data_IF_993880003162
#
_entry.id   IF_993880003162
#
_cell.length_a   1.000
_cell.length_b   1.000
_cell.length_c   1.000
_cell.angle_alpha   90.00
_cell.angle_beta   90.00
_cell.angle_gamma   90.00
#
_symmetry.space_group_name_H-M   'P 1'
#
loop_
_entity.id
_entity.type
_entity.pdbx_description
1 polymer ?
#
# COMPACT_ATOMS: atom_id res chain seq x y z
N UNK A 1 8.35 23.66 25.98
CA UNK A 1 6.60 23.27 26.06
C UNK A 1 7.13 22.09 25.19
N UNK A 2 5.99 20.99 25.56
CA UNK A 2 6.22 20.08 24.62
C UNK A 2 5.01 20.29 23.28
N UNK A 3 5.46 20.36 22.19
CA UNK A 3 4.74 20.17 20.65
C UNK A 3 4.07 19.39 20.57
N UNK A 4 2.77 19.55 20.07
CA UNK A 4 1.69 18.90 19.54
C UNK A 4 1.27 18.57 17.94
N UNK A 5 1.35 17.23 17.80
CA UNK A 5 1.04 16.80 16.08
C UNK A 5 -0.15 15.87 15.80
N UNK A 6 -0.65 16.27 14.42
CA UNK A 6 -2.16 15.88 14.88
C UNK A 6 -2.11 15.03 13.45
N UNK A 7 -2.13 13.79 13.40
CA UNK A 7 -2.07 13.18 12.33
C UNK A 7 -3.86 12.95 11.75
N UNK A 8 -4.07 13.49 10.38
CA UNK A 8 -5.44 13.14 10.19
C UNK A 8 -5.17 12.84 8.42
N UNK A 9 -5.07 11.30 8.77
CA UNK A 9 -4.47 10.30 7.94
C UNK A 9 -5.75 10.35 6.43
N UNK A 10 -6.38 9.49 7.62
CA UNK A 10 -7.77 8.56 6.80
C UNK A 10 -9.20 9.05 8.48
N UNK A 11 -10.40 8.49 7.74
CA UNK A 11 -11.36 8.67 8.94
C UNK A 11 -11.03 6.88 9.16
N UNK A 12 -10.29 6.04 8.91
CA UNK A 12 -10.23 4.70 9.63
C UNK A 12 -8.71 4.44 10.03
N UNK A 13 -8.50 4.11 10.86
CA UNK A 13 -6.99 3.05 10.88
C UNK A 13 -6.69 1.76 10.53
N UNK A 14 -6.35 1.60 9.33
CA UNK A 14 -6.17 0.67 8.64
C UNK A 14 -5.03 -0.69 9.46
N UNK A 15 -5.34 -1.75 9.61
CA UNK A 15 -4.34 -2.67 10.53
C UNK A 15 -2.98 -2.40 10.39
N UNK A 16 -2.38 -2.77 9.03
CA UNK A 16 -1.14 -2.13 8.59
C UNK A 16 -0.61 -0.88 9.39
N UNK A 17 -1.69 0.02 9.32
CA UNK A 17 -0.62 1.41 10.12
C UNK A 17 -0.83 1.31 11.20
N UNK A 18 -1.10 0.28 12.40
CA UNK A 18 -1.04 0.67 13.67
C UNK A 18 0.69 0.09 13.85
N UNK A 19 1.04 -0.79 13.60
CA UNK A 19 2.41 -0.48 13.77
C UNK A 19 3.55 0.21 13.42
N UNK A 20 2.95 0.99 12.34
CA UNK A 20 3.98 2.64 12.20
C UNK A 20 3.44 3.21 13.30
N UNK A 21 2.20 3.51 13.70
CA UNK A 21 1.62 4.35 15.25
C UNK A 21 2.63 4.34 15.77
N UNK A 22 2.85 2.77 16.86
CA UNK A 22 3.21 2.36 17.61
C UNK A 22 5.16 2.43 17.79
N UNK A 23 5.55 2.61 16.23
CA UNK A 23 6.64 2.19 16.05
C UNK A 23 6.90 4.10 16.15
N UNK A 24 6.32 4.86 16.02
CA UNK A 24 6.28 6.30 16.07
C UNK A 24 6.04 6.75 17.16
N UNK A 25 5.41 6.28 18.55
CA UNK A 25 4.85 6.59 19.84
C UNK A 25 6.75 5.99 20.49
N UNK A 26 7.33 4.72 19.94
CA UNK A 26 8.45 4.24 20.93
C UNK A 26 9.66 5.24 20.52
N UNK A 27 9.08 5.87 19.52
CA UNK A 27 10.84 6.19 18.55
C UNK A 27 11.07 7.70 18.62
N UNK A 28 9.66 8.25 19.08
CA UNK A 28 9.27 9.84 19.38
C UNK A 28 10.41 10.57 20.14
N UNK A 29 11.06 11.53 19.59
CA UNK A 29 11.42 12.88 20.62
C UNK A 29 10.53 13.10 22.24
N UNK A 30 10.87 13.84 23.29
CA UNK A 30 10.54 13.63 24.69
C UNK A 30 9.46 14.50 24.16
N UNK A 31 9.87 15.74 23.53
CA UNK A 31 9.66 17.21 22.72
C UNK A 31 8.68 17.51 22.09
N UNK A 32 8.06 16.36 21.71
CA UNK A 32 6.73 16.41 21.33
C UNK A 32 5.71 15.25 21.30
N UNK A 33 4.67 15.26 21.01
CA UNK A 33 3.41 14.43 21.25
C UNK A 33 2.62 14.27 20.20
N UNK A 34 1.85 12.93 19.62
CA UNK A 34 0.73 13.29 18.78
C UNK A 34 -0.45 12.49 19.49
N UNK A 35 -1.72 13.10 18.10
CA UNK A 35 -2.81 12.58 18.29
C UNK A 35 -3.15 11.78 16.85
N UNK A 36 -3.57 10.85 16.72
CA UNK A 36 -3.97 10.37 15.08
C UNK A 36 -5.92 10.63 15.70
N UNK A 37 -6.47 10.76 14.25
CA UNK A 37 -7.71 11.17 14.29
C UNK A 37 -8.47 10.21 13.15
N UNK A 38 -9.16 9.52 13.96
CA UNK A 38 -10.40 8.57 13.55
C UNK A 38 -12.20 8.85 13.80
N UNK A 39 -12.41 8.26 13.38
CA UNK A 39 -14.02 7.77 13.37
C UNK A 39 -14.35 6.50 13.72
N UNK A 40 -14.83 6.53 14.96
CA UNK A 40 -15.26 5.06 15.60
C UNK A 40 -16.24 4.95 15.01
N UNK A 41 -16.98 5.10 14.66
CA UNK A 41 -18.14 4.57 13.81
C UNK A 41 -17.94 3.95 12.42
N UNK A 42 -16.84 4.91 11.71
CA UNK A 42 -16.42 4.16 10.30
C UNK A 42 -16.06 3.05 10.68
N UNK A 43 -14.67 3.07 11.96
CA UNK A 43 -14.30 1.81 11.98
C UNK A 43 -14.18 0.98 12.60
N UNK A 44 -15.50 0.57 13.11
CA UNK A 44 -16.15 -0.65 13.26
C UNK A 44 -17.73 -0.78 12.10
N UNK A 45 -17.31 0.05 11.17
CA UNK A 45 -18.21 -0.45 10.15
C UNK A 45 -17.56 -1.38 9.59
N UNK A 46 -18.33 -2.76 9.15
CA UNK A 46 -17.84 -3.89 8.45
C UNK A 46 -17.85 -3.92 7.31
N UNK A 47 -17.96 -2.73 6.23
CA UNK A 47 -17.67 -2.54 4.33
C UNK A 47 -16.39 -2.08 5.01
N UNK A 48 -15.71 -1.60 5.91
CA UNK A 48 -14.54 -0.86 5.57
C UNK A 48 -13.44 -2.28 6.30
N UNK A 49 -13.75 -2.86 7.30
CA UNK A 49 -12.79 -4.09 7.57
C UNK A 49 -14.13 -5.37 7.91
N UNK A 50 -12.70 -6.19 7.21
CA UNK A 50 -13.49 -8.04 7.35
C UNK A 50 -13.36 -8.01 8.93
N UNK A 51 -13.10 -8.22 9.65
CA UNK A 51 -12.96 -7.66 11.24
C UNK A 51 -12.62 -6.27 12.12
N UNK A 52 -14.08 -6.29 13.37
CA UNK A 52 -13.17 -4.87 13.86
C UNK A 52 -11.98 -5.00 14.74
N UNK A 53 -11.40 -3.66 14.54
CA UNK A 53 -10.04 -3.73 15.31
C UNK A 53 -10.45 -3.12 16.49
N UNK A 54 -9.88 -4.05 18.30
CA UNK A 54 -10.70 -3.27 18.90
C UNK A 54 -9.56 -1.71 18.91
N UNK A 55 -9.84 -1.15 19.51
CA UNK A 55 -9.10 0.23 19.53
C UNK A 55 -8.55 0.26 21.12
N UNK A 56 -8.89 -0.40 22.16
CA UNK A 56 -8.82 -0.46 23.69
C UNK A 56 -6.62 -0.95 23.21
N UNK A 57 -6.64 -2.10 22.03
CA UNK A 57 -5.19 -2.64 21.99
C UNK A 57 -4.50 -1.15 21.26
N UNK A 58 -4.78 -0.56 20.92
CA UNK A 58 -4.20 0.73 20.34
C UNK A 58 -2.51 1.48 21.64
N UNK A 59 -1.44 1.27 20.93
CA UNK A 59 -0.90 1.62 22.10
C UNK A 59 -0.45 3.65 21.66
N UNK A 60 -1.00 3.99 21.07
CA UNK A 60 -0.83 5.55 20.66
C UNK A 60 -1.91 6.38 21.01
N UNK A 61 -2.09 7.73 20.82
CA UNK A 61 -2.85 8.69 21.16
C UNK A 61 -3.96 8.93 20.24
N UNK A 62 -4.94 8.57 20.51
CA UNK A 62 -6.70 8.42 19.42
C UNK A 62 -7.11 9.77 19.80
N UNK A 63 -7.62 10.47 18.85
CA UNK A 63 -8.66 11.51 18.54
C UNK A 63 -10.07 11.29 17.67
N UNK A 64 -10.48 10.44 18.54
CA UNK A 64 -12.51 10.09 17.69
C UNK A 64 -12.83 11.48 17.93
N UNK A 65 -13.92 11.48 16.43
CA UNK A 65 -14.04 12.53 15.62
C UNK A 65 -15.44 11.93 14.75
N UNK A 66 -16.28 12.50 14.80
CA UNK A 66 -17.49 12.16 13.75
C UNK A 66 -17.16 12.92 12.45
N UNK A 67 -17.30 12.02 11.32
CA UNK A 67 -17.29 12.38 9.76
C UNK A 67 -18.55 12.03 9.41
N UNK A 68 -19.14 13.28 8.81
CA UNK A 68 -20.20 13.75 7.73
C UNK A 68 -19.85 13.41 6.64
N UNK A 69 -20.58 13.06 5.73
CA UNK A 69 -20.42 12.56 4.44
C UNK A 69 -21.90 12.76 3.58
N UNK A 70 -21.96 13.08 2.48
CA UNK A 70 -22.82 13.27 1.19
C UNK A 70 -22.27 12.64 0.11
N UNK A 71 -22.72 12.27 -0.87
CA UNK A 71 -22.81 11.56 -2.00
C UNK A 71 -23.39 12.27 -3.32
N UNK A 72 -22.75 12.78 -3.50
CA UNK A 72 -22.61 13.51 -4.74
C UNK A 72 -22.04 13.25 -5.99
N UNK A 73 -22.97 13.21 -7.30
CA UNK A 73 -22.53 12.51 -8.21
C UNK A 73 -21.92 11.34 -8.10
N UNK A 74 -21.75 10.35 -7.55
CA UNK A 74 -21.45 8.83 -7.15
C UNK A 74 -19.93 9.26 -6.59
N UNK A 75 -19.73 10.64 -5.81
CA UNK A 75 -18.70 10.88 -5.08
C UNK A 75 -18.66 11.30 -3.71
N UNK A 76 -18.13 10.45 -2.42
CA UNK A 76 -18.29 10.82 -1.17
C UNK A 76 -17.65 12.20 -1.04
N UNK A 77 -18.06 12.85 -0.50
CA UNK A 77 -17.77 14.53 0.32
C UNK A 77 -18.30 14.52 1.70
N UNK A 78 -16.46 13.97 2.41
CA UNK A 78 -16.65 14.00 3.76
C UNK A 78 -16.13 14.98 4.62
N UNK A 79 -16.77 15.74 5.48
CA UNK A 79 -16.25 16.50 6.62
C UNK A 79 -15.95 15.95 7.88
N UNK A 80 -14.76 15.52 8.60
CA UNK A 80 -14.45 15.44 9.86
C UNK A 80 -14.30 16.44 10.74
N UNK A 81 -14.95 16.52 11.70
CA UNK A 81 -14.99 17.80 13.08
C UNK A 81 -14.03 17.67 13.78
N UNK A 82 -13.32 17.49 13.30
CA UNK A 82 -11.84 17.79 14.29
C UNK A 82 -11.02 19.71 13.92
N UNK A 83 -11.72 20.37 13.34
CA UNK A 83 -10.69 21.85 12.79
C UNK A 83 -11.06 22.17 14.00
N UNK A 84 -11.68 22.74 14.89
CA UNK A 84 -11.54 23.56 16.11
C UNK A 84 -10.33 23.04 17.10
N UNK A 85 -10.18 21.23 16.90
CA UNK A 85 -9.29 20.72 18.18
C UNK A 85 -7.99 20.96 17.21
N UNK A 86 -7.88 21.05 15.96
CA UNK A 86 -6.80 21.34 15.23
C UNK A 86 -6.11 22.88 15.83
N UNK A 87 -7.07 23.91 16.00
CA UNK A 87 -6.05 24.61 16.36
C UNK A 87 -5.11 24.70 17.48
N UNK A 88 -5.21 23.66 18.12
CA UNK A 88 -4.55 23.51 19.87
C UNK A 88 -2.76 22.65 19.46
N UNK A 89 -3.13 22.24 18.46
CA UNK A 89 -1.40 21.79 17.85
C UNK A 89 -0.67 22.44 17.16
N UNK A 90 0.68 22.25 17.23
CA UNK A 90 1.79 22.41 16.65
C UNK A 90 1.83 22.80 15.17
N UNK A 91 2.11 21.19 15.17
CA UNK A 91 1.94 20.79 13.15
C UNK A 91 0.50 19.90 13.22
N UNK A 92 -0.11 19.91 11.92
CA UNK A 92 -1.00 19.12 11.33
C UNK A 92 -0.12 18.26 9.85
N UNK A 93 -0.77 16.93 10.25
CA UNK A 93 -0.45 16.15 8.84
C UNK A 93 -1.54 15.66 8.27
N UNK A 94 -1.97 15.93 7.10
CA UNK A 94 -2.88 15.23 6.68
C UNK A 94 -2.91 14.82 5.47
N UNK A 95 -3.91 13.76 5.14
CA UNK A 95 -4.12 13.18 3.85
C UNK A 95 -3.90 14.29 2.63
N UNK A 96 -3.25 14.23 1.17
CA UNK A 96 -3.53 15.15 0.19
C UNK A 96 -4.47 14.57 -0.19
N UNK A 97 -5.34 14.96 0.17
CA UNK A 97 -7.08 14.86 0.05
C UNK A 97 -7.91 15.72 -0.34
N UNK A 98 -8.80 16.55 -1.23
CA UNK A 98 -9.35 17.48 -1.22
C UNK A 98 -11.11 16.99 -0.98
N UNK A 99 -11.61 16.02 -1.04
CA UNK A 99 -12.35 15.11 -0.68
C UNK A 99 -13.10 15.11 0.19
N UNK A 100 -12.23 15.42 1.48
CA UNK A 100 -11.90 15.26 3.22
C UNK A 100 -12.59 16.83 3.29
N UNK A 101 -12.97 17.68 3.38
CA UNK A 101 -12.74 19.50 3.42
C UNK A 101 -12.55 19.73 5.01
N UNK A 102 -12.19 18.70 5.59
CA UNK A 102 -11.53 19.64 7.09
C UNK A 102 -10.12 19.53 6.59
N UNK A 103 -9.05 18.29 5.75
CA UNK A 103 -8.04 18.57 5.43
C UNK A 103 -7.70 20.01 5.08
N UNK A 104 -8.01 20.68 3.79
CA UNK A 104 -7.74 21.95 3.15
C UNK A 104 -8.33 23.00 4.33
N UNK A 105 -9.06 22.97 4.62
CA UNK A 105 -9.76 23.78 6.08
C UNK A 105 -8.92 23.74 7.31
N UNK A 106 -8.06 22.86 7.14
CA UNK A 106 -7.08 22.87 8.42
C UNK A 106 -5.79 23.50 8.36
N UNK A 107 -5.44 23.42 6.91
CA UNK A 107 -4.39 24.58 6.06
C UNK A 107 -4.85 25.94 6.53
N UNK A 108 -5.52 26.64 6.93
CA UNK A 108 -6.16 28.17 7.03
C UNK A 108 -5.53 28.36 8.51
N UNK A 109 -5.26 27.29 9.39
CA UNK A 109 -4.53 27.43 10.44
C UNK A 109 -3.07 28.06 10.28
N UNK A 110 -2.72 28.02 9.15
CA UNK A 110 -1.08 28.31 9.03
C UNK A 110 -0.91 30.10 9.13
N UNK A 111 -2.11 30.83 9.51
CA UNK A 111 -2.26 32.23 9.72
C UNK A 111 -1.93 32.59 10.64
N UNK A 112 -2.48 31.80 11.68
CA UNK A 112 -2.08 31.14 13.25
C UNK A 112 -0.70 30.76 13.94
N UNK A 113 0.23 30.44 12.87
CA UNK A 113 1.62 30.01 12.64
C UNK A 113 1.71 28.80 13.38
N UNK A 114 0.37 27.86 12.74
CA UNK A 114 0.34 26.44 13.14
C UNK A 114 0.86 25.90 11.72
N UNK A 115 1.92 24.89 12.13
CA UNK A 115 2.51 24.29 10.93
C UNK A 115 1.59 23.54 10.13
N UNK A 116 1.49 23.33 8.93
CA UNK A 116 0.63 22.44 7.86
C UNK A 116 1.42 21.72 6.98
N UNK A 117 1.29 20.04 7.48
CA UNK A 117 2.16 19.21 5.80
C UNK A 117 0.60 18.00 5.57
N UNK A 118 1.37 17.91 4.09
CA UNK A 118 0.43 16.84 3.47
C UNK A 118 0.72 15.50 3.81
N UNK A 119 0.68 14.52 3.67
CA UNK A 119 1.13 12.74 3.63
C UNK A 119 0.28 12.28 2.15
N UNK A 120 1.17 11.14 1.51
CA UNK A 120 0.25 11.00 0.45
C UNK A 120 1.02 10.73 -0.90
N UNK A 121 0.49 10.31 -1.82
CA UNK A 121 1.27 9.57 -2.95
C UNK A 121 1.15 10.65 -4.45
N UNK A 122 1.12 12.36 -3.87
CA UNK A 122 1.18 13.30 -4.71
C UNK A 122 0.82 12.88 -5.81
N UNK A 123 -0.24 12.46 -6.37
CA UNK A 123 -1.15 12.56 -7.29
C UNK A 123 -2.39 11.29 -7.06
N UNK A 124 -3.30 11.31 -8.16
CA UNK A 124 -4.25 10.35 -8.01
C UNK A 124 -3.72 9.08 -9.55
N UNK A 125 -3.12 7.96 -8.66
CA UNK A 125 -2.76 7.14 -9.84
C UNK A 125 -3.76 6.29 -10.08
N UNK A 126 -5.33 6.22 -10.16
CA UNK A 126 -5.99 5.04 -10.34
C UNK A 126 -6.31 5.07 -11.97
N UNK A 127 -6.31 6.57 -12.60
CA UNK A 127 -6.71 6.94 -13.82
C UNK A 127 -5.90 7.47 -14.58
N UNK A 128 -6.64 6.14 -16.00
CA UNK A 128 -5.15 6.33 -17.39
C UNK A 128 -5.99 7.94 -18.09
N UNK A 129 -7.06 8.02 -17.51
CA UNK A 129 -7.39 9.53 -18.27
C UNK A 129 -8.23 10.67 -17.50
N UNK A 130 -7.72 11.50 -17.21
CA UNK A 130 -8.62 12.70 -16.18
C UNK A 130 -9.29 13.42 -16.54
N UNK A 131 -10.80 13.53 -16.82
CA UNK A 131 -12.11 14.18 -16.61
C UNK A 131 -11.58 15.47 -16.35
N UNK A 132 -12.16 16.45 -16.69
CA UNK A 132 -11.25 18.02 -16.15
C UNK A 132 -11.97 18.34 -15.34
N UNK A 133 -13.00 17.97 -14.14
CA UNK A 133 -13.16 18.24 -12.78
C UNK A 133 -12.22 17.34 -11.85
N UNK A 134 -11.45 16.11 -12.64
CA UNK A 134 -10.84 15.36 -12.00
C UNK A 134 -9.30 16.42 -12.07
N UNK A 135 -8.55 16.95 -13.37
CA UNK A 135 -7.77 17.72 -13.56
C UNK A 135 -7.64 18.93 -12.70
N UNK A 136 -8.85 19.24 -12.41
CA UNK A 136 -9.34 20.76 -11.43
C UNK A 136 -8.81 20.43 -9.48
N UNK A 137 -9.06 19.20 -9.59
CA UNK A 137 -9.18 18.21 -8.27
C UNK A 137 -7.76 18.19 -8.20
N UNK A 138 -6.51 17.61 -9.23
CA UNK A 138 -5.54 17.60 -8.94
C UNK A 138 -4.77 19.06 -8.95
N UNK A 139 -5.06 20.02 -9.80
CA UNK A 139 -4.16 21.12 -9.87
C UNK A 139 -4.78 21.94 -8.07
N UNK A 140 -5.96 21.96 -7.84
CA UNK A 140 -6.10 22.30 -6.53
C UNK A 140 -5.07 21.39 -5.14
N UNK A 141 -5.35 20.01 -5.55
CA UNK A 141 -4.05 19.59 -4.70
C UNK A 141 -2.75 19.91 -5.03
N UNK A 142 -2.64 20.28 -5.73
CA UNK A 142 -1.01 20.44 -6.29
C UNK A 142 -0.72 22.01 -5.49
N UNK A 143 -1.60 23.25 -5.52
CA UNK A 143 -1.75 24.12 -5.51
C UNK A 143 -1.53 23.75 -3.66
N UNK A 144 -2.65 23.30 -2.85
CA UNK A 144 -2.48 23.30 -1.55
C UNK A 144 -1.25 22.83 -1.03
N UNK A 145 -0.77 21.91 -1.59
CA UNK A 145 0.57 21.39 -1.28
C UNK A 145 1.79 22.14 -1.39
N UNK A 146 2.01 23.20 -2.61
CA UNK A 146 3.03 24.07 -2.60
C UNK A 146 3.10 24.88 -1.38
N UNK A 147 1.71 25.57 -0.79
CA UNK A 147 1.44 26.62 0.43
C UNK A 147 1.99 25.81 1.67
N UNK A 148 2.08 24.45 1.82
CA UNK A 148 2.56 23.66 2.83
C UNK A 148 3.39 23.44 3.62
N UNK A 149 4.11 23.94 4.57
CA UNK A 149 5.26 23.78 5.36
C UNK A 149 6.15 22.45 4.94
N UNK A 150 5.31 21.27 4.98
CA UNK A 150 5.71 19.64 4.47
C UNK A 150 5.01 19.50 3.55
N UNK A 151 6.11 18.03 2.67
CA UNK A 151 5.00 16.52 2.49
C UNK A 151 5.67 15.57 2.54
N UNK A 152 5.47 14.89 3.31
CA UNK A 152 5.18 13.25 3.67
C UNK A 152 5.30 12.52 2.41
N UNK A 153 6.21 12.00 1.62
CA UNK A 153 6.06 11.61 0.23
C UNK A 153 6.31 10.20 0.26
N UNK A 154 5.44 9.23 0.26
CA UNK A 154 5.34 8.13 -0.23
C UNK A 154 6.60 7.48 -0.13
N UNK A 155 6.72 7.61 -1.64
CA UNK A 155 8.50 6.88 -1.96
C UNK A 155 8.89 8.48 -2.46
N UNK A 156 10.65 7.66 -2.45
CA UNK A 156 11.27 8.19 -3.30
C UNK A 156 10.94 8.93 -4.49
N UNK A 157 10.20 7.98 -5.60
CA UNK A 157 9.35 8.91 -6.81
C UNK A 157 8.52 9.42 -6.53
N UNK A 158 7.47 9.41 -5.66
CA UNK A 158 6.45 10.83 -5.37
C UNK A 158 7.50 12.27 -4.59
N UNK A 159 8.01 12.10 -4.20
CA UNK A 159 9.63 12.75 -4.01
C UNK A 159 9.89 13.28 -5.14
N UNK A 160 10.21 13.00 -6.07
CA UNK A 160 10.83 13.52 -7.27
C UNK A 160 9.91 14.40 -8.86
N UNK A 161 8.62 13.30 -8.29
CA UNK A 161 7.26 13.94 -8.65
C UNK A 161 6.72 15.22 -8.14
N UNK A 162 6.96 15.44 -7.07
CA UNK A 162 6.30 16.99 -6.33
C UNK A 162 7.77 18.15 -6.87
N UNK A 163 8.96 17.53 -6.70
CA UNK A 163 10.16 18.32 -6.98
C UNK A 163 9.67 18.81 -8.51
N UNK A 164 9.71 17.92 -9.45
CA UNK A 164 9.05 18.43 -10.72
C UNK A 164 8.32 18.99 -10.95
N UNK A 165 7.17 19.14 -10.06
CA UNK A 165 6.21 20.00 -9.89
C UNK A 165 6.56 21.19 -9.45
N UNK A 166 7.77 21.43 -8.75
CA UNK A 166 8.21 23.10 -8.37
C UNK A 166 7.89 22.91 -6.92
N UNK A 167 7.87 21.87 -5.62
CA UNK A 167 7.59 22.12 -4.46
C UNK A 167 9.11 21.87 -4.35
N UNK A 168 9.34 22.38 -2.65
CA UNK A 168 11.10 22.78 -2.48
C UNK A 168 11.41 21.31 -2.40
N UNK A 169 12.66 21.03 -2.47
CA UNK A 169 13.25 19.70 -2.05
C UNK A 169 13.60 19.68 -0.47
N UNK A 170 13.75 20.50 0.28
CA UNK A 170 13.72 20.37 1.57
C UNK A 170 12.25 20.53 2.31
N UNK A 171 11.49 20.78 1.65
CA UNK A 171 10.26 20.72 2.37
C UNK A 171 9.74 19.01 1.74
N UNK A 172 9.84 18.04 1.22
CA UNK A 172 9.77 16.67 0.40
C UNK A 172 10.23 15.84 1.92
N UNK A 173 9.67 14.77 2.76
CA UNK A 173 9.86 14.10 3.05
C UNK A 173 9.83 12.44 2.58
N UNK A 174 11.01 11.46 1.77
CA UNK A 174 10.18 10.24 1.04
C UNK A 174 10.21 9.88 2.74
N UNK A 175 9.32 9.43 3.30
CA UNK A 175 8.81 8.24 4.09
C UNK A 175 8.86 6.78 4.11
N UNK A 176 9.18 6.24 2.72
CA UNK A 176 9.26 4.88 2.29
C UNK A 176 7.78 4.12 2.63
N UNK A 177 7.02 4.62 2.18
CA UNK A 177 5.42 3.89 2.86
C UNK A 177 5.73 2.34 2.58
N UNK A 178 5.55 1.88 4.12
CA UNK A 178 5.73 0.36 4.10
C UNK A 178 4.60 -0.65 5.16
N UNK A 179 4.77 -1.47 5.15
CA UNK A 179 3.87 -3.09 6.05
C UNK A 179 5.32 -3.28 7.46
N UNK A 180 4.65 -3.69 8.07
CA UNK A 180 5.68 -4.68 8.60
C UNK A 180 6.51 -5.61 8.27
N UNK A 181 7.25 -5.43 7.17
CA UNK A 181 8.03 -6.23 6.99
C UNK A 181 8.82 -7.25 7.81
N UNK A 182 9.13 -7.06 8.80
CA UNK A 182 10.16 -7.99 9.71
C UNK A 182 8.74 -9.16 10.07
N UNK A 183 8.12 -8.59 10.67
CA UNK A 183 6.37 -9.39 10.89
C UNK A 183 6.24 -10.51 9.78
N UNK A 184 5.88 -9.91 9.24
CA UNK A 184 5.95 -10.93 7.60
C UNK A 184 7.39 -11.76 7.23
N UNK A 185 8.15 -11.43 7.48
CA UNK A 185 9.63 -12.11 7.56
C UNK A 185 9.81 -13.25 8.62
N UNK A 186 9.02 -13.26 9.70
CA UNK A 186 8.99 -13.74 11.30
C UNK A 186 8.03 -14.78 10.66
N UNK A 187 7.23 -14.84 10.08
CA UNK A 187 5.91 -15.36 9.76
C UNK A 187 6.13 -16.22 8.54
N UNK A 188 7.45 -16.32 7.80
CA UNK A 188 8.28 -16.37 6.38
C UNK A 188 8.96 -17.78 7.08
N UNK A 189 9.55 -17.45 8.02
CA UNK A 189 10.88 -18.32 8.55
C UNK A 189 10.38 -19.01 9.29
N UNK A 190 9.03 -18.75 10.14
CA UNK A 190 8.06 -19.91 10.72
C UNK A 190 7.95 -20.73 9.80
N UNK A 191 7.07 -20.44 8.59
CA UNK A 191 6.31 -21.92 7.61
C UNK A 191 7.59 -22.09 6.79
N UNK A 192 8.54 -21.82 6.37
CA UNK A 192 9.01 -22.37 5.72
C UNK A 192 9.56 -23.90 5.62
N UNK A 193 9.92 -24.31 6.87
CA UNK A 193 9.93 -25.69 7.09
C UNK A 193 9.24 -26.55 7.25
N UNK A 194 7.87 -26.21 6.82
CA UNK A 194 6.89 -26.71 6.48
C UNK A 194 6.05 -26.24 5.31
N UNK A 195 6.87 -25.91 4.41
CA UNK A 195 6.22 -25.85 3.07
C UNK A 195 5.80 -27.18 2.79
N UNK A 196 6.67 -28.26 2.66
CA UNK A 196 5.95 -29.53 2.16
C UNK A 196 4.89 -30.34 2.36
N UNK A 197 4.66 -29.55 3.71
CA UNK A 197 3.27 -30.31 4.36
C UNK A 197 2.26 -29.63 4.04
N UNK A 198 2.17 -27.75 3.58
CA UNK A 198 1.49 -27.01 3.09
C UNK A 198 1.07 -27.06 2.16
N UNK A 199 1.61 -27.66 1.08
CA UNK A 199 1.97 -27.93 -1.06
C UNK A 199 1.43 -29.18 -0.75
N UNK A 200 1.50 -30.31 0.47
CA UNK A 200 0.70 -31.59 0.48
C UNK A 200 -1.11 -31.16 0.43
N UNK A 201 -0.88 -30.70 1.17
CA UNK A 201 -2.48 -30.67 1.88
C UNK A 201 -3.57 -29.32 0.74
N UNK A 202 -2.81 -28.46 -0.07
CA UNK A 202 -3.21 -28.05 -1.30
C UNK A 202 -3.31 -28.56 -2.33
N UNK A 203 -2.97 -29.40 -2.56
CA UNK A 203 -2.43 -30.49 -4.03
C UNK A 203 -1.39 -29.80 -4.35
N UNK A 204 -0.07 -28.88 -3.98
CA UNK A 204 0.48 -28.26 -5.00
C UNK A 204 1.85 -28.97 -4.88
N UNK A 205 2.02 -30.49 -4.73
CA UNK A 205 3.37 -31.40 -4.96
C UNK A 205 3.31 -30.95 -6.55
N UNK A 206 4.42 -30.95 -6.87
CA UNK A 206 5.01 -30.93 -8.28
C UNK A 206 4.11 -29.65 -9.12
N UNK A 207 3.71 -29.18 -8.61
CA UNK A 207 2.88 -28.01 -9.53
C UNK A 207 4.12 -27.15 -9.31
N UNK A 208 4.15 -25.83 -10.18
CA UNK A 208 4.87 -24.28 -10.46
C UNK A 208 3.54 -23.74 -9.82
N UNK A 209 3.56 -23.10 -8.77
CA UNK A 209 2.84 -22.45 -8.79
C UNK A 209 2.47 -20.90 -8.01
N UNK A 210 1.81 -20.20 -8.72
CA UNK A 210 1.73 -18.77 -8.99
C UNK A 210 0.70 -18.21 -7.94
N UNK A 211 0.62 -17.20 -7.10
CA UNK A 211 -0.41 -16.56 -6.31
C UNK A 211 -0.61 -15.41 -6.91
N UNK A 212 -2.01 -14.71 -6.44
CA UNK A 212 -1.89 -13.18 -6.37
C UNK A 212 -2.71 -13.21 -5.41
N UNK A 213 -2.42 -11.99 -4.50
CA UNK A 213 -3.42 -11.47 -3.82
C UNK A 213 -4.19 -9.86 -3.47
N UNK A 214 -5.05 -10.03 -3.32
CA UNK A 214 -5.88 -8.11 -3.38
C UNK A 214 -6.69 -8.19 -3.82
N UNK A 215 -7.29 -7.02 -3.82
CA UNK A 215 -8.88 -6.73 -4.35
C UNK A 215 -9.03 -7.24 -5.54
N UNK A 216 -10.60 -7.56 -6.12
CA UNK A 216 -10.59 -8.06 -8.05
C UNK A 216 -11.25 -6.35 -8.26
N UNK A 217 -10.61 -5.42 -8.39
CA UNK A 217 -10.94 -4.59 -9.05
C UNK A 217 -10.26 -4.16 -10.65
N UNK A 218 -10.69 -3.62 -11.62
CA UNK A 218 -10.48 -3.37 -12.33
C UNK A 218 -8.88 -3.23 -13.09
N UNK A 219 -8.29 -2.14 -12.09
CA UNK A 219 -6.94 -1.86 -11.95
C UNK A 219 -5.88 -2.73 -11.55
N UNK A 220 -6.51 -3.78 -10.93
CA UNK A 220 -5.58 -5.02 -10.94
C UNK A 220 -5.19 -6.50 -12.00
N UNK A 221 -6.23 -6.44 -13.26
CA UNK A 221 -6.26 -6.77 -14.04
C UNK A 221 -6.20 -8.51 -14.43
N UNK A 222 -7.26 -8.88 -13.20
CA UNK A 222 -7.50 -10.55 -13.17
C UNK A 222 -7.86 -10.54 -13.78
N UNK A 223 -8.88 -10.35 -15.05
CA UNK A 223 -9.36 -10.89 -16.02
C UNK A 223 -8.05 -11.03 -16.97
N UNK A 224 -7.13 -10.12 -17.02
CA UNK A 224 -5.56 -10.64 -18.04
C UNK A 224 -4.79 -11.18 -17.40
N UNK A 225 -4.79 -11.76 -15.77
CA UNK A 225 -4.08 -12.77 -15.19
C UNK A 225 -4.52 -14.01 -16.04
N UNK A 226 -5.58 -14.09 -15.79
CA UNK A 226 -6.89 -15.84 -15.88
C UNK A 226 -6.62 -15.92 -17.43
N UNK A 227 -6.06 -14.97 -18.35
CA UNK A 227 -6.04 -15.46 -20.09
C UNK A 227 -4.96 -15.98 -19.84
N UNK A 228 -3.63 -14.94 -19.09
CA UNK A 228 -2.21 -15.28 -19.50
C UNK A 228 -1.91 -16.85 -18.69
N UNK A 229 -3.06 -17.07 -17.37
CA UNK A 229 -2.90 -18.39 -17.15
C UNK A 229 -3.41 -19.41 -17.55
N UNK A 230 -4.65 -18.91 -18.65
CA UNK A 230 -5.04 -20.24 -19.34
C UNK A 230 -4.16 -20.67 -20.51
N UNK A 231 -3.10 -19.48 -21.44
CA UNK A 231 -2.14 -20.27 -22.15
C UNK A 231 -1.17 -20.34 -21.35
N UNK A 232 -0.67 -19.77 -20.52
CA UNK A 232 0.33 -20.55 -19.56
C UNK A 232 -0.11 -22.39 -19.06
N UNK A 233 -0.90 -22.76 -18.83
CA UNK A 233 -1.74 -23.96 -18.83
C UNK A 233 -1.71 -25.13 -19.80
N UNK A 234 -1.97 -24.02 -20.98
CA UNK A 234 -1.71 -25.39 -22.37
C UNK A 234 -0.60 -25.40 -22.62
N UNK A 235 0.75 -24.58 -22.26
CA UNK A 235 1.89 -24.84 -22.34
C UNK A 235 2.45 -26.22 -21.45
N UNK A 236 2.70 -25.72 -20.14
CA UNK A 236 2.97 -26.75 -19.34
C UNK A 236 1.65 -26.83 -18.16
N UNK A 237 0.96 -27.69 -18.34
CA UNK A 237 -0.01 -28.25 -16.61
C UNK A 237 0.81 -28.32 -15.65
N UNK A 238 1.77 -28.22 -15.14
CA UNK A 238 1.93 -28.22 -14.35
C UNK A 238 2.25 -27.12 -13.44
N UNK A 239 1.58 -25.98 -14.20
CA UNK A 239 1.18 -24.69 -13.34
C UNK A 239 -0.36 -24.89 -12.92
N UNK A 240 -0.47 -23.93 -11.90
CA UNK A 240 -0.99 -23.59 -10.69
C UNK A 240 -1.40 -22.39 -9.81
N UNK A 241 -2.64 -21.71 -10.41
CA UNK A 241 -2.75 -20.40 -9.82
C UNK A 241 -3.87 -20.22 -8.42
N UNK A 242 -3.00 -19.77 -7.33
CA UNK A 242 -3.73 -19.40 -6.19
C UNK A 242 -4.32 -17.90 -6.37
N UNK A 243 -5.62 -17.81 -6.31
CA UNK A 243 -6.33 -16.69 -5.96
C UNK A 243 -6.58 -16.36 -4.58
N UNK A 244 -6.40 -15.20 -3.77
CA UNK A 244 -6.88 -14.56 -2.67
C UNK A 244 -7.53 -13.58 -2.87
N UNK A 245 -8.61 -12.86 -2.06
CA UNK A 245 -9.00 -11.70 -2.15
C UNK A 245 -10.60 -11.56 -2.75
N UNK A 246 -11.37 -10.56 -2.73
CA UNK A 246 -12.65 -10.48 -3.25
C UNK A 246 -13.29 -9.06 -3.90
N UNK A 247 -13.82 -8.72 -4.05
CA UNK A 247 -14.40 -7.40 -4.84
C UNK A 247 -14.70 -7.70 -6.56
N UNK A 248 -15.55 -6.88 -6.51
CA UNK A 248 -15.49 -6.79 -8.39
C UNK A 248 -16.28 -7.26 -9.17
N UNK A 249 -15.94 -8.33 -10.35
CA UNK A 249 -16.55 -9.52 -10.88
C UNK A 249 -16.35 -10.77 -10.20
N UNK A 250 -17.20 -11.33 -9.62
CA UNK A 250 -17.46 -12.74 -9.42
C UNK A 250 -16.62 -13.53 -10.46
N UNK A 251 -15.53 -14.02 -10.34
CA UNK A 251 -14.84 -14.93 -11.30
C UNK A 251 -15.26 -16.55 -10.82
N UNK A 252 -16.03 -17.27 -11.35
CA UNK A 252 -16.00 -18.71 -11.35
C UNK A 252 -14.98 -19.27 -11.50
N UNK A 253 -14.19 -19.82 -10.27
CA UNK A 253 -13.42 -20.73 -10.42
C UNK A 253 -12.98 -22.34 -11.58
N UNK A 254 -14.06 -22.38 -11.21
CA UNK A 254 -14.53 -23.82 -12.57
C UNK A 254 -14.50 -23.73 -13.84
N UNK A 255 -14.70 -22.32 -14.04
CA UNK A 255 -14.22 -22.00 -15.57
C UNK A 255 -12.80 -22.27 -15.82
N UNK A 256 -11.73 -22.13 -15.01
CA UNK A 256 -10.15 -22.46 -15.32
C UNK A 256 -9.66 -23.62 -14.76
N UNK A 257 -9.13 -24.09 -15.58
CA UNK A 257 -8.77 -25.36 -15.00
C UNK A 257 -7.11 -24.67 -14.58
N UNK A 258 -7.13 -25.90 -13.20
CA UNK A 258 -5.80 -25.59 -11.98
C UNK A 258 -5.91 -23.88 -11.35
N UNK A 259 -6.90 -23.54 -11.45
CA UNK A 259 -7.08 -22.05 -10.73
C UNK A 259 -7.91 -23.03 -9.70
N UNK A 260 -7.07 -22.39 -8.08
CA UNK A 260 -8.15 -22.42 -6.72
C UNK A 260 -8.57 -21.02 -6.05
N UNK A 261 -9.39 -20.27 -6.42
CA UNK A 261 -9.83 -19.24 -5.58
C UNK A 261 -10.08 -19.64 -3.75
N UNK A 262 -9.70 -18.57 -3.14
CA UNK A 262 -9.25 -19.21 -1.91
C UNK A 262 -10.33 -18.24 -0.74
N UNK A 263 -10.91 -17.31 -1.50
CA UNK A 263 -11.49 -15.79 -1.25
C UNK A 263 -10.87 -15.12 -0.37
N UNK A 264 -11.51 -13.79 0.68
CA UNK A 264 -10.75 -13.08 1.17
C UNK A 264 -10.07 -13.54 2.45
N UNK A 265 -8.47 -13.52 2.76
CA UNK A 265 -7.58 -14.10 3.79
C UNK A 265 -7.71 -12.78 4.08
N UNK A 266 -7.84 -12.61 5.72
CA UNK A 266 -7.32 -11.63 6.53
C UNK A 266 -6.26 -12.13 7.71
N UNK A 267 -6.10 -12.96 7.61
CA UNK A 267 -5.63 -13.82 8.91
C UNK A 267 -4.36 -13.75 8.67
N UNK A 268 -3.16 -13.32 9.57
CA UNK A 268 -2.08 -12.77 8.87
C UNK A 268 -1.50 -14.44 8.59
N UNK A 269 -0.97 -14.93 9.44
CA UNK A 269 -0.86 -17.14 9.50
C UNK A 269 -1.25 -17.71 8.77
N UNK A 270 -2.60 -17.48 8.22
CA UNK A 270 -3.40 -18.41 7.21
C UNK A 270 -2.57 -18.05 6.04
N UNK A 271 -2.48 -16.78 5.82
CA UNK A 271 -2.37 -15.78 4.42
C UNK A 271 -0.74 -16.38 4.00
N UNK A 272 0.20 -16.18 4.65
CA UNK A 272 1.47 -16.58 5.02
C UNK A 272 1.90 -18.17 4.48
N UNK A 273 0.70 -18.68 4.64
CA UNK A 273 1.24 -20.26 4.57
C UNK A 273 0.97 -20.41 3.06
N UNK A 274 -0.12 -19.39 2.43
CA UNK A 274 0.01 -19.52 0.77
C UNK A 274 0.83 -18.93 0.05
N UNK A 275 1.25 -17.75 0.78
CA UNK A 275 2.88 -16.81 0.15
C UNK A 275 3.79 -17.80 0.37
N UNK A 276 4.31 -18.89 1.74
CA UNK A 276 5.31 -19.66 1.46
C UNK A 276 4.77 -20.92 0.41
N UNK A 277 3.48 -21.41 0.08
CA UNK A 277 3.68 -23.07 -0.47
C UNK A 277 3.53 -22.10 -2.01
N UNK A 278 4.03 -21.41 -1.90
CA UNK A 278 3.72 -20.50 -3.71
C UNK A 278 5.37 -20.17 -4.28
N UNK A 279 5.46 -20.32 -5.32
CA UNK A 279 6.97 -19.87 -6.39
C UNK A 279 6.89 -18.12 -7.00
N UNK A 280 6.00 -17.67 -7.30
CA UNK A 280 5.95 -17.04 -7.83
C UNK A 280 4.88 -16.06 -7.32
N UNK A 281 5.07 -14.49 -7.58
CA UNK A 281 3.48 -13.89 -7.72
C UNK A 281 3.36 -12.95 -8.78
N UNK A 282 2.06 -13.48 -9.32
CA UNK A 282 1.77 -12.68 -10.36
C UNK A 282 0.63 -11.68 -10.42
N UNK A 283 1.32 -10.67 -10.89
CA UNK A 283 0.65 -9.76 -10.48
C UNK A 283 0.48 -8.80 -11.67
N UNK A 284 -0.29 -8.33 -12.71
CA UNK A 284 -0.22 -7.69 -14.04
C UNK A 284 -1.21 -6.16 -13.70
N UNK A 285 -1.43 -5.88 -12.81
CA UNK A 285 -2.14 -4.80 -12.31
C UNK A 285 -1.00 -3.29 -11.52
N UNK A 286 -2.00 -2.68 -11.10
CA UNK A 286 -1.55 -1.51 -10.32
C UNK A 286 -0.95 -1.71 -9.17
N UNK A 287 0.47 -2.14 -8.95
CA UNK A 287 0.89 -2.47 -8.12
C UNK A 287 0.89 -1.41 -6.04
N UNK A 288 1.00 -1.74 -5.50
CA UNK A 288 0.74 -1.30 -4.04
C UNK A 288 1.58 -1.88 -2.85
N UNK A 289 0.93 -2.42 -1.94
CA UNK A 289 2.04 -2.82 -0.94
C UNK A 289 1.81 -4.24 -0.60
N UNK A 290 0.93 -5.16 -1.34
CA UNK A 290 0.95 -6.29 -1.82
C UNK A 290 2.13 -7.32 -2.43
N UNK A 291 2.34 -6.73 -3.74
CA UNK A 291 4.17 -7.01 -3.92
C UNK A 291 4.96 -6.62 -2.88
N UNK A 292 5.28 -5.77 -2.03
CA UNK A 292 5.97 -5.91 -1.27
C UNK A 292 5.60 -6.97 0.12
N UNK A 293 4.69 -7.37 0.27
CA UNK A 293 4.27 -8.50 1.54
C UNK A 293 4.93 -9.54 0.38
N UNK A 294 4.41 -9.77 -1.02
CA UNK A 294 5.09 -11.01 -1.36
C UNK A 294 6.23 -11.15 -1.69
N UNK A 295 7.39 -10.24 -1.83
CA UNK A 295 8.80 -9.91 -1.31
C UNK A 295 9.08 -10.49 -0.23
N UNK A 296 8.42 -9.95 1.01
CA UNK A 296 8.87 -11.00 2.39
C UNK A 296 8.93 -12.48 2.26
N UNK A 297 8.08 -13.22 1.81
CA UNK A 297 8.12 -14.33 1.20
C UNK A 297 9.71 -14.94 0.44
N UNK A 298 10.53 -14.36 -0.32
CA UNK A 298 10.99 -14.82 -1.27
C UNK A 298 10.44 -14.75 -2.89
N UNK A 299 9.54 -14.54 -2.94
CA UNK A 299 7.96 -14.46 -4.09
C UNK A 299 8.91 -13.49 -5.10
N UNK A 300 9.61 -13.96 -6.19
CA UNK A 300 9.51 -13.12 -7.69
C UNK A 300 8.39 -12.80 -7.87
N UNK A 301 8.59 -11.09 -8.50
CA UNK A 301 7.17 -10.57 -8.69
C UNK A 301 7.44 -10.67 -10.53
N UNK A 302 5.98 -10.86 -11.15
CA UNK A 302 5.75 -10.39 -12.43
C UNK A 302 4.71 -9.12 -12.43
N UNK A 303 5.07 -8.08 -13.15
CA UNK A 303 4.25 -6.99 -13.16
C UNK A 303 4.00 -6.66 -14.07
N UNK A 304 3.36 -5.16 -14.68
CA UNK A 304 3.24 -4.69 -15.93
C UNK A 304 3.72 -3.48 -15.35
N UNK A 305 4.40 -2.61 -15.83
CA UNK A 305 4.56 -1.01 -15.94
C UNK A 305 3.92 -0.27 -16.29
N UNK A 306 2.41 -0.32 -15.78
CA UNK A 306 1.57 0.60 -16.60
C UNK A 306 1.29 2.30 -15.59
N UNK A 307 0.82 3.25 -17.00
CA UNK A 307 0.23 4.69 -16.18
C UNK A 307 -0.43 4.87 -14.64
N UNK A 308 -1.11 3.69 -14.42
CA UNK A 308 -1.74 3.65 -13.22
C UNK A 308 -1.08 2.78 -11.77
N UNK A 309 -0.03 2.88 -11.68
CA UNK A 309 0.89 2.04 -10.68
C UNK A 309 0.91 3.08 -10.00
N UNK A 310 0.49 2.64 -8.26
CA UNK A 310 0.74 3.24 -7.08
C UNK A 310 2.53 3.84 -6.74
N UNK A 311 2.69 4.40 -5.95
CA UNK A 311 3.98 4.96 -5.72
C UNK A 311 4.83 3.50 -5.53
N UNK A 312 4.25 2.89 -4.67
CA UNK A 312 5.44 1.09 -4.02
C UNK A 312 5.96 0.30 -5.25
N UNK A 313 5.45 1.00 -6.68
CA UNK A 313 6.24 -0.11 -7.53
C UNK A 313 7.77 0.54 -7.82
N UNK A 314 8.46 1.63 -7.04
CA UNK A 314 9.69 2.14 -6.79
C UNK A 314 10.08 0.81 -5.67
N UNK A 315 9.76 0.01 -4.90
CA UNK A 315 10.58 -1.24 -4.16
C UNK A 315 10.38 -2.31 -5.06
N UNK A 316 10.05 -2.44 -7.14
CA UNK A 316 10.37 -3.08 -8.25
C UNK A 316 11.61 -2.92 -8.50
N UNK A 317 12.37 -4.29 -8.28
CA UNK A 317 13.42 -3.72 -9.65
C UNK A 317 13.94 -4.95 -9.67
N UNK A 318 15.13 -4.90 -10.38
CA UNK A 318 16.04 -6.08 -11.10
C UNK A 318 16.47 -7.65 -10.26
N UNK A 319 16.52 -6.96 -9.21
CA UNK A 319 16.94 -7.93 -7.88
C UNK A 319 15.83 -8.81 -7.32
N UNK A 320 14.53 -8.18 -7.89
CA UNK A 320 13.40 -8.97 -7.15
C UNK A 320 11.83 -8.92 -7.74
N UNK A 321 11.93 -8.61 -9.19
CA UNK A 321 11.19 -8.55 -10.12
C UNK A 321 11.46 -8.36 -11.81
N UNK A 322 10.48 -9.03 -12.52
CA UNK A 322 10.43 -8.89 -13.65
C UNK A 322 9.24 -7.65 -14.00
N UNK A 323 9.52 -6.58 -14.91
CA UNK A 323 8.74 -5.17 -14.88
C UNK A 323 8.45 -5.05 -16.54
N UNK A 324 7.35 -5.79 -17.12
CA UNK A 324 7.14 -5.81 -18.41
C UNK A 324 6.68 -4.32 -18.94
N UNK A 325 6.86 -4.06 -20.01
CA UNK A 325 6.62 -2.83 -20.65
C UNK A 325 4.50 -2.86 -20.55
N UNK A 326 4.07 -1.33 -20.48
CA UNK A 326 2.16 -1.40 -20.75
C UNK A 326 1.64 -1.95 -21.97
N UNK A 327 2.40 -2.01 -23.23
CA UNK A 327 2.05 -3.04 -24.06
C UNK A 327 2.32 -4.52 -24.09
N UNK A 328 2.72 -5.10 -23.31
CA UNK A 328 2.56 -6.40 -22.61
C UNK A 328 1.14 -7.37 -22.87
N UNK A 329 1.12 -8.32 -24.00
CA UNK A 329 -0.09 -8.97 -24.24
C UNK A 329 -0.12 -10.35 -22.79
N UNK A 330 -1.12 -10.92 -22.95
CA UNK A 330 -1.07 -12.20 -22.00
C UNK A 330 -0.65 -13.02 -22.84
N UNK A 331 -0.14 -13.43 -23.94
CA UNK A 331 0.79 -14.10 -24.43
C UNK A 331 2.29 -14.37 -24.10
N UNK A 332 2.77 -12.77 -23.93
CA UNK A 332 4.05 -12.13 -23.82
C UNK A 332 3.94 -12.16 -22.31
N UNK A 333 2.94 -12.13 -20.95
CA UNK A 333 3.21 -11.98 -20.23
C UNK A 333 3.22 -13.83 -19.77
N UNK A 334 2.65 -14.66 -20.16
CA UNK A 334 2.64 -15.84 -20.06
C UNK A 334 3.80 -16.32 -20.45
N UNK A 335 4.60 -15.97 -21.57
CA UNK A 335 6.10 -16.22 -22.01
C UNK A 335 7.35 -16.59 -20.81
N UNK A 336 6.90 -15.22 -20.13
CA UNK A 336 7.98 -14.76 -18.98
C UNK A 336 7.87 -15.25 -18.41
N UNK A 337 6.81 -15.73 -17.58
CA UNK A 337 6.32 -16.55 -16.50
C UNK A 337 7.22 -18.41 -16.86
N UNK A 338 7.17 -18.59 -17.93
CA UNK A 338 7.04 -19.88 -18.54
C UNK A 338 8.63 -19.81 -18.66
N UNK A 339 9.33 -19.20 -19.51
CA UNK A 339 10.72 -18.84 -19.19
C UNK A 339 11.52 -18.38 -17.52
N UNK A 340 10.49 -17.69 -17.24
CA UNK A 340 11.46 -17.59 -15.84
C UNK A 340 11.37 -19.15 -14.71
N UNK A 341 10.52 -20.13 -15.19
CA UNK A 341 10.11 -21.07 -14.80
C UNK A 341 11.33 -22.18 -14.99
N UNK A 342 11.39 -21.48 -16.50
CA UNK A 342 12.59 -22.77 -16.98
C UNK A 342 13.93 -22.36 -16.91
N UNK A 343 13.93 -21.37 -16.53
CA UNK A 343 15.39 -21.34 -15.99
C UNK A 343 15.78 -21.13 -14.37
N UNK A 344 15.89 -22.23 -14.18
CA UNK A 344 16.39 -22.67 -12.32
C UNK A 344 16.90 -21.55 -11.58
N UNK A 345 18.47 -21.03 -12.38
CA UNK A 345 19.36 -20.52 -12.19
C UNK A 345 18.90 -18.67 -11.74
N UNK A 346 18.56 -18.21 -12.87
CA UNK A 346 17.58 -17.03 -12.72
C UNK A 346 16.63 -16.84 -11.96
N UNK A 347 15.86 -17.81 -11.57
CA UNK A 347 14.70 -17.52 -10.29
C UNK A 347 15.43 -17.94 -8.95
N UNK A 348 16.12 -18.83 -9.42
CA UNK A 348 16.96 -18.94 -7.72
C UNK A 348 17.65 -17.48 -7.18
N UNK A 349 18.19 -16.86 -8.45
CA UNK A 349 19.14 -15.75 -7.83
C UNK A 349 18.13 -14.50 -7.73
N UNK A 350 17.03 -14.54 -8.46
CA UNK A 350 16.00 -13.67 -8.17
C UNK A 350 15.66 -13.99 -6.43
N UNK A 351 15.39 -15.14 -6.07
CA UNK A 351 15.11 -15.41 -5.25
C UNK A 351 15.86 -14.60 -3.87
N UNK A 352 17.35 -14.90 -4.18
CA UNK A 352 18.20 -14.78 -3.36
C UNK A 352 18.61 -13.32 -2.94
N UNK A 353 17.79 -12.42 -3.87
CA UNK A 353 18.37 -11.42 -3.98
C UNK A 353 17.29 -10.52 -3.36
N UNK A 354 15.83 -11.33 -3.24
CA UNK A 354 14.72 -10.15 -2.94
C UNK A 354 14.90 -9.65 -1.58
N UNK A 355 15.47 -10.11 -0.50
CA UNK A 355 15.31 -10.02 0.91
C UNK A 355 16.53 -8.63 1.43
N UNK A 356 17.40 -9.00 0.48
CA UNK A 356 18.59 -7.72 0.39
C UNK A 356 18.15 -6.75 0.07
N UNK A 357 17.81 -6.49 -1.45
CA UNK A 357 17.00 -5.48 -1.91
C UNK A 357 15.80 -4.65 -1.31
N UNK A 358 15.00 -5.25 0.33
CA UNK A 358 13.76 -4.82 0.77
C UNK A 358 13.67 -4.67 1.90
N UNK A 359 15.09 -5.45 2.84
CA UNK A 359 15.34 -5.07 4.08
C UNK A 359 15.33 -3.62 4.93
N UNK A 360 15.64 -3.23 4.14
CA UNK A 360 16.01 -1.53 4.75
C UNK A 360 14.52 -0.48 4.88
N UNK A 361 13.22 -1.26 4.30
CA UNK A 361 11.98 -0.88 3.98
C UNK A 361 11.14 -1.00 5.37
N UNK A 362 11.66 -1.06 6.43
CA UNK A 362 11.11 -1.50 8.36
C UNK A 362 9.99 -0.64 8.23
N UNK A 363 9.03 -0.57 9.08
CA UNK A 363 8.16 0.44 10.21
C UNK A 363 9.04 1.24 10.61
N UNK A 364 10.13 0.81 11.39
CA UNK A 364 10.93 1.73 12.26
C UNK A 364 11.48 3.13 11.10
N UNK A 365 12.28 2.04 10.12
CA UNK A 365 12.90 3.23 9.62
C UNK A 365 11.38 4.47 9.20
N UNK A 366 10.89 3.74 8.17
CA UNK A 366 9.60 4.60 8.40
C UNK A 366 9.32 5.76 9.46
N UNK A 367 9.06 5.34 10.00
CA UNK A 367 8.83 6.04 11.47
C UNK A 367 10.00 7.45 11.76
N UNK A 368 10.89 6.99 11.78
CA UNK A 368 12.35 7.69 12.04
C UNK A 368 12.28 8.84 10.80
N UNK A 369 11.99 8.26 9.41
CA UNK A 369 11.79 9.22 7.91
C UNK A 369 10.25 10.18 8.76
N UNK A 370 10.00 10.18 9.14
CA UNK A 370 8.57 10.93 9.98
C UNK A 370 9.22 11.64 11.20
N UNK A 371 9.54 11.02 12.05
CA UNK A 371 10.60 11.85 12.79
C UNK A 371 11.58 12.94 12.45
N UNK A 372 12.22 12.97 11.21
CA UNK A 372 13.14 13.53 10.71
C UNK A 372 12.47 14.57 10.20
N UNK A 373 11.30 14.75 9.22
CA UNK A 373 10.46 15.84 8.31
C UNK A 373 9.65 16.16 9.65
N UNK A 374 9.13 15.72 10.60
CA UNK A 374 8.39 16.94 11.97
C UNK A 374 9.49 17.49 12.42
N UNK A 375 10.70 16.74 12.71
CA UNK A 375 11.16 17.82 13.75
C UNK A 375 12.25 19.35 12.65
N UNK A 376 12.11 18.34 11.32
CA UNK A 376 12.55 19.48 10.64
C UNK A 376 11.43 20.70 10.09
N UNK A 377 10.20 20.82 10.02
CA UNK A 377 9.15 21.11 9.63
C UNK A 377 8.94 22.21 11.23
N UNK A 378 9.34 22.11 12.79
CA UNK A 378 9.09 22.10 13.85
C UNK A 378 9.99 23.02 13.84
N UNK A 379 11.24 23.09 13.41
CA UNK A 379 12.54 23.89 13.52
C UNK A 379 12.30 25.15 12.73
N UNK A 380 11.42 25.46 11.71
CA UNK A 380 11.19 26.35 10.79
C UNK A 380 10.29 27.40 11.56
#
# INVERSE_FOLDING_TARGET
MMRKVLFAHQSTIPHYRIPFYEALELLRPEDWRFDVVFDLAEQENPQFFSEPIDIEEFNFPLLNVNTLSIQFRGKKIAYQTFWRRAAGYDLIIAENAVNNLAYPLCQMHQVRGIKYAYWGHGRDHSVHQMSLAKKTSERLKMMLAKQADGFFAYTPRVKRYLEGEGLSPTRIFAVNNTIDINEQRRLFERWRPERPSIRQKFDLQGKKTLLFVGRFTPNKRIDFLLKAFSILQKWDPAHHLLLVGSGGKVYNPGDYANVTYLGPIVEPDRLARFYTASDLFAFPGSVGLGPLQALCYDLPIVTIDSNVQMPEIDYLNHNNSIILPASTTPEAYASTIFELFDDQEELRALKSSIWPSIQHLTIEQMALNFIHGINTILAT
#
